data_IF_867486252817
#
_entry.id   IF_867486252817
#
_cell.length_a   1.000
_cell.length_b   1.000
_cell.length_c   1.000
_cell.angle_alpha   90.00
_cell.angle_beta   90.00
_cell.angle_gamma   90.00
#
_symmetry.space_group_name_H-M   'P 1'
#
loop_
_entity.id
_entity.type
_entity.pdbx_description
1 polymer ?
#
# COMPACT_ATOMS: atom_id res chain seq x y z
N UNK A 1 -21.32 -24.97 19.96
CA UNK A 1 -20.96 -24.36 18.85
C UNK A 1 -21.38 -23.06 18.64
N UNK A 2 -20.88 -22.09 18.69
CA UNK A 2 -21.53 -20.52 18.34
C UNK A 2 -20.55 -20.05 18.83
N UNK A 3 -19.77 -19.46 19.83
CA UNK A 3 -18.46 -18.45 20.21
C UNK A 3 -17.39 -18.00 19.13
N UNK A 4 -17.08 -19.27 17.98
CA UNK A 4 -16.14 -18.93 16.99
C UNK A 4 -17.04 -18.02 15.91
N UNK A 5 -17.88 -18.54 15.22
CA UNK A 5 -19.02 -17.84 14.43
C UNK A 5 -19.16 -16.86 14.52
N UNK A 6 -19.52 -16.11 15.96
CA UNK A 6 -20.21 -15.00 16.22
C UNK A 6 -18.93 -14.03 16.09
N UNK A 7 -17.53 -14.78 16.63
CA UNK A 7 -16.08 -13.86 16.49
C UNK A 7 -16.13 -13.49 14.65
N UNK A 8 -16.27 -14.25 14.28
CA UNK A 8 -16.08 -14.05 13.03
C UNK A 8 -16.91 -13.35 11.82
N UNK A 9 -18.05 -13.23 12.63
CA UNK A 9 -19.51 -12.13 12.05
C UNK A 9 -18.97 -11.33 12.85
N UNK A 10 -18.20 -10.83 13.80
CA UNK A 10 -17.83 -9.24 14.45
C UNK A 10 -16.30 -8.55 13.82
N UNK A 11 -15.58 -9.51 12.98
CA UNK A 11 -14.22 -9.26 12.41
C UNK A 11 -14.43 -8.73 11.13
N UNK A 12 -14.06 -7.07 10.79
CA UNK A 12 -14.25 -6.62 9.64
C UNK A 12 -12.81 -7.03 8.91
N UNK A 13 -12.47 -7.62 7.78
CA UNK A 13 -11.99 -8.24 7.34
C UNK A 13 -12.09 -7.37 5.83
N UNK A 14 -10.99 -7.72 5.15
CA UNK A 14 -11.04 -6.68 3.86
C UNK A 14 -11.98 -7.34 2.72
N UNK A 15 -11.84 -9.27 2.62
CA UNK A 15 -13.18 -9.55 1.83
C UNK A 15 -14.27 -9.41 2.04
N UNK A 16 -14.93 -9.08 3.82
CA UNK A 16 -16.37 -8.32 4.37
C UNK A 16 -16.14 -7.08 3.90
N UNK A 17 -15.39 -6.44 4.42
CA UNK A 17 -15.43 -4.77 4.21
C UNK A 17 -15.81 -4.42 2.12
N UNK A 18 -15.14 -4.81 2.07
CA UNK A 18 -15.12 -5.55 0.15
C UNK A 18 -16.60 -5.64 -0.47
N UNK A 19 -17.47 -6.73 0.19
CA UNK A 19 -18.51 -7.18 0.22
C UNK A 19 -19.70 -6.11 0.04
N UNK A 20 -19.58 -5.62 1.33
CA UNK A 20 -20.28 -4.18 2.01
C UNK A 20 -20.55 -3.02 1.14
N UNK A 21 -18.98 -3.27 0.75
CA UNK A 21 -18.81 -1.80 0.51
C UNK A 21 -19.26 -1.63 -1.46
N UNK A 22 -19.05 -2.83 -2.05
CA UNK A 22 -19.88 -3.59 -3.35
C UNK A 22 -21.35 -3.50 -3.32
N UNK A 23 -22.20 -3.74 -2.14
CA UNK A 23 -24.02 -3.95 -2.05
C UNK A 23 -23.99 -2.23 -2.01
N UNK A 24 -23.39 -1.57 -1.58
CA UNK A 24 -23.77 0.13 -1.34
C UNK A 24 -23.62 0.27 -2.88
N UNK A 25 -22.36 0.71 -3.14
CA UNK A 25 -21.71 1.06 -4.49
C UNK A 25 -23.04 0.73 -5.98
N UNK A 26 -23.60 -1.04 -5.41
CA UNK A 26 -24.71 -1.22 -6.71
C UNK A 26 -26.32 -1.27 -6.08
N UNK A 27 -25.79 0.02 -4.86
CA UNK A 27 -27.41 0.30 -4.19
C UNK A 27 -28.13 -0.61 -3.99
N UNK A 28 -27.80 -1.74 -3.82
CA UNK A 28 -28.64 -3.14 -2.97
C UNK A 28 -28.62 -2.96 -1.35
N UNK A 29 -27.85 -1.92 -0.73
CA UNK A 29 -28.05 -1.77 0.50
C UNK A 29 -27.53 -0.25 0.90
N UNK A 30 -28.27 0.70 1.46
CA UNK A 30 -27.81 2.33 1.84
C UNK A 30 -27.02 2.22 2.94
N UNK A 31 -26.01 2.99 2.97
CA UNK A 31 -24.91 3.17 4.30
C UNK A 31 -25.63 2.94 5.98
N UNK A 32 -27.18 3.97 5.72
CA UNK A 32 -28.44 3.67 6.87
C UNK A 32 -28.94 2.36 7.10
N UNK A 33 -29.13 1.92 6.41
CA UNK A 33 -29.29 0.13 6.63
C UNK A 33 -28.40 -0.54 6.73
N UNK A 34 -26.83 -0.85 6.33
CA UNK A 34 -25.82 -0.99 6.53
C UNK A 34 -25.37 -1.20 8.21
N UNK A 35 -25.28 0.70 8.61
CA UNK A 35 -25.30 0.92 9.84
C UNK A 35 -25.92 -0.15 10.59
N UNK A 36 -27.50 0.09 11.05
CA UNK A 36 -28.19 -0.46 11.72
C UNK A 36 -28.20 -1.99 11.92
N UNK A 37 -27.65 -2.90 10.38
CA UNK A 37 -27.72 -3.97 10.28
C UNK A 37 -26.17 -4.82 11.20
N UNK A 38 -24.88 -3.78 11.50
CA UNK A 38 -24.17 -4.42 11.40
C UNK A 38 -23.09 -3.41 12.48
N UNK A 39 -23.89 -2.24 13.50
CA UNK A 39 -24.13 -1.77 14.69
C UNK A 39 -22.14 -0.90 13.80
N UNK A 40 -22.49 -0.29 12.36
CA UNK A 40 -21.17 0.61 12.44
C UNK A 40 -21.61 2.01 12.26
N UNK A 41 -20.85 2.42 12.90
CA UNK A 41 -20.89 4.28 12.29
C UNK A 41 -21.07 4.67 11.18
N UNK A 42 -21.84 5.39 10.28
CA UNK A 42 -22.45 5.43 9.35
C UNK A 42 -20.81 6.48 8.55
N UNK A 43 -20.28 6.75 9.26
CA UNK A 43 -19.26 7.52 8.98
C UNK A 43 -18.25 6.87 8.56
N UNK A 44 -17.88 6.10 8.82
CA UNK A 44 -17.05 4.44 8.68
C UNK A 44 -17.48 3.86 7.64
N UNK A 45 -18.49 3.47 7.24
CA UNK A 45 -18.78 2.39 5.99
C UNK A 45 -18.92 3.95 4.90
N UNK A 46 -18.79 4.96 4.94
CA UNK A 46 -18.48 6.21 4.19
C UNK A 46 -17.35 6.18 3.94
N UNK A 47 -16.51 6.11 4.91
CA UNK A 47 -15.08 6.54 4.53
C UNK A 47 -14.78 4.67 3.51
N UNK A 48 -15.76 3.82 3.95
CA UNK A 48 -14.98 2.53 3.16
C UNK A 48 -15.60 2.43 1.80
N UNK A 49 -16.63 2.95 1.70
CA UNK A 49 -17.27 3.21 0.43
C UNK A 49 -16.76 4.16 -0.13
N UNK A 50 -15.86 5.44 0.24
CA UNK A 50 -15.37 5.83 -0.99
C UNK A 50 -13.67 5.83 -0.92
N UNK A 51 -13.28 5.39 -0.09
CA UNK A 51 -11.23 4.12 -0.55
C UNK A 51 -11.85 3.05 -1.54
N UNK A 52 -13.31 2.64 -1.14
CA UNK A 52 -13.48 1.50 -2.34
C UNK A 52 -13.44 2.23 -3.85
N UNK A 53 -14.16 3.66 -4.08
CA UNK A 53 -14.15 4.29 -5.34
C UNK A 53 -13.00 4.84 -5.59
N UNK A 54 -12.15 5.45 -4.99
CA UNK A 54 -10.97 5.91 -4.98
C UNK A 54 -9.68 4.79 -5.56
N UNK A 55 -9.85 3.63 -4.44
CA UNK A 55 -9.03 2.83 -5.50
C UNK A 55 -9.74 1.95 -6.72
N UNK A 56 -10.71 2.21 -6.88
CA UNK A 56 -11.13 1.50 -8.16
C UNK A 56 -10.42 2.86 -9.09
N UNK A 57 -10.69 3.66 -9.01
CA UNK A 57 -10.26 5.00 -9.48
C UNK A 57 -8.66 5.06 -10.41
N UNK A 58 -8.01 4.89 -8.96
CA UNK A 58 -6.36 4.15 -9.11
C UNK A 58 -6.68 3.24 -10.20
N UNK A 59 -6.88 2.38 -10.26
CA UNK A 59 -6.78 1.11 -10.57
C UNK A 59 -7.04 1.05 -12.21
N UNK A 60 -8.24 2.05 -12.71
CA UNK A 60 -8.47 2.01 -13.71
C UNK A 60 -7.56 3.18 -14.33
N UNK A 61 -6.61 4.38 -13.58
CA UNK A 61 -6.05 4.74 -14.20
C UNK A 61 -4.53 4.68 -14.55
N UNK A 62 -4.19 3.80 -13.59
CA UNK A 62 -3.15 3.24 -13.56
C UNK A 62 -2.99 2.47 -14.68
N UNK A 63 -1.96 2.49 -15.59
CA UNK A 63 -1.65 1.22 -16.57
C UNK A 63 -0.58 0.71 -15.86
N UNK A 64 -0.99 -0.82 -15.33
CA UNK A 64 -0.09 -1.80 -14.26
C UNK A 64 1.29 -1.85 -14.89
N UNK A 65 1.52 -1.83 -16.26
CA UNK A 65 2.61 -2.14 -16.78
C UNK A 65 3.76 -0.21 -16.45
N UNK A 66 2.73 1.01 -16.75
CA UNK A 66 3.97 2.34 -16.39
C UNK A 66 4.02 2.36 -15.00
N UNK A 67 3.22 1.60 -13.72
CA UNK A 67 3.87 1.65 -12.22
C UNK A 67 4.74 0.43 -12.55
N UNK A 68 4.66 -0.28 -12.89
CA UNK A 68 6.01 -1.16 -12.56
C UNK A 68 7.44 -0.54 -13.20
N UNK A 69 6.95 -0.36 -14.67
CA UNK A 69 8.27 1.24 -15.42
C UNK A 69 8.75 2.15 -13.93
N UNK A 70 7.72 2.65 -13.73
CA UNK A 70 8.07 3.35 -12.67
C UNK A 70 9.05 3.18 -11.05
N UNK A 71 8.86 1.60 -10.66
CA UNK A 71 9.19 0.78 -9.94
C UNK A 71 11.03 0.58 -10.17
N UNK A 72 10.55 -0.16 -11.41
CA UNK A 72 12.33 -0.53 -12.51
C UNK A 72 12.85 0.42 -12.88
N UNK A 73 12.71 2.09 -12.94
CA UNK A 73 13.26 2.37 -13.10
C UNK A 73 13.93 3.73 -11.89
N UNK A 74 12.75 3.53 -10.68
CA UNK A 74 13.50 4.41 -9.65
C UNK A 74 14.66 2.88 -8.88
N UNK A 75 14.19 1.72 -9.05
CA UNK A 75 15.74 1.17 -8.39
C UNK A 75 16.64 1.00 -9.67
N UNK A 76 16.39 1.44 -10.55
CA UNK A 76 17.45 1.48 -11.62
C UNK A 76 18.66 2.75 -11.21
N UNK A 77 18.23 4.05 -11.07
CA UNK A 77 18.58 5.01 -10.46
C UNK A 77 19.28 5.18 -9.28
N UNK A 78 18.06 4.12 -8.22
CA UNK A 78 18.69 4.22 -6.80
C UNK A 78 20.09 2.91 -7.01
N UNK A 79 20.31 2.00 -8.00
CA UNK A 79 21.28 1.32 -7.87
C UNK A 79 22.83 1.75 -8.87
N UNK A 80 22.23 2.82 -9.88
CA UNK A 80 23.26 3.18 -10.05
C UNK A 80 23.85 4.36 -9.55
N UNK A 81 23.12 5.72 -8.36
CA UNK A 81 23.78 6.41 -7.42
C UNK A 81 24.32 5.52 -6.32
N UNK A 82 23.78 4.09 -6.03
CA UNK A 82 24.89 3.40 -4.62
C UNK A 82 25.93 3.21 -5.32
N UNK A 83 25.74 2.52 -6.46
CA UNK A 83 27.09 2.35 -7.73
C UNK A 83 28.16 3.19 -7.31
N UNK A 84 27.49 4.12 -8.00
CA UNK A 84 28.63 5.40 -8.03
C UNK A 84 29.27 5.68 -6.53
N UNK A 85 28.09 6.34 -5.68
CA UNK A 85 29.00 5.98 -4.26
C UNK A 85 29.52 5.12 -3.34
N UNK A 86 29.72 3.99 -4.19
CA UNK A 86 30.44 2.70 -3.71
C UNK A 86 32.31 2.78 -4.35
N UNK A 87 31.97 3.19 -5.54
CA UNK A 87 32.89 3.48 -6.80
C UNK A 87 33.97 4.84 -5.75
N UNK A 88 33.47 5.61 -5.53
CA UNK A 88 33.83 7.21 -4.82
C UNK A 88 34.47 6.53 -3.85
N UNK A 89 33.97 5.75 -2.61
CA UNK A 89 34.26 5.62 -1.60
C UNK A 89 35.66 4.63 -1.76
N UNK A 90 35.63 3.80 -2.75
CA UNK A 90 36.84 2.45 -2.55
C UNK A 90 37.65 3.23 -3.58
N UNK A 91 38.00 4.64 -4.38
CA UNK A 91 38.79 5.67 -4.80
C UNK A 91 39.35 6.30 -4.07
N UNK A 92 38.30 6.89 -3.28
CA UNK A 92 38.80 7.10 -1.47
C UNK A 92 39.82 6.58 -0.40
N UNK A 93 39.38 5.27 -0.22
CA UNK A 93 40.09 4.71 0.19
C UNK A 93 41.37 4.06 -0.25
N UNK A 94 41.29 3.99 -1.64
CA UNK A 94 42.64 3.71 -2.01
C UNK A 94 43.84 4.65 -2.62
N UNK A 95 43.52 6.02 -2.44
CA UNK A 95 43.88 7.21 -2.35
C UNK A 95 44.87 7.20 -0.80
N UNK A 96 43.59 7.14 0.12
CA UNK A 96 44.18 7.32 1.66
C UNK A 96 45.53 6.22 1.77
N UNK A 97 45.25 5.46 1.27
CA UNK A 97 46.15 4.10 1.55
C UNK A 97 47.40 4.49 0.64
N UNK A 98 47.39 4.97 -0.14
CA UNK A 98 48.64 5.40 -0.77
C UNK A 98 49.40 6.61 -0.68
N UNK A 99 48.77 7.52 -0.11
CA UNK A 99 49.32 8.82 0.77
C UNK A 99 50.09 8.01 2.40
N UNK A 100 49.64 7.04 2.57
CA UNK A 100 50.11 6.64 3.89
C UNK A 100 49.54 6.88 5.14
N UNK A 101 48.39 7.59 4.86
CA UNK A 101 47.23 7.91 5.76
C UNK A 101 46.73 7.00 6.59
N UNK A 102 46.78 5.41 6.44
CA UNK A 102 46.44 4.49 7.20
C UNK A 102 47.00 4.26 8.74
N UNK A 103 47.86 5.27 9.22
CA UNK A 103 48.69 5.47 9.97
C UNK A 103 48.58 6.12 10.96
N UNK A 104 47.62 7.08 11.42
CA UNK A 104 47.05 8.07 12.05
C UNK A 104 45.70 7.50 13.32
#
# INVERSE_FOLDING_TARGET
MSTLMDEEIKRWTAKRKTALVLEIIQGKTSVAEASRSYDLPPSEIESWAEDGRKGMENALKANPQDVREQYERQLKELQEAYGEAMLELRARKKLQSLLGEDEK
#
